data_IF_876811488338
#
_entry.id   IF_876811488338
#
_cell.length_a   1.000
_cell.length_b   1.000
_cell.length_c   1.000
_cell.angle_alpha   90.00
_cell.angle_beta   90.00
_cell.angle_gamma   90.00
#
_symmetry.space_group_name_H-M   'P 1'
#
loop_
_entity.id
_entity.type
_entity.pdbx_description
1 polymer ?
#
# COMPACT_ATOMS: atom_id res chain seq x y z
N UNK A 1 19.46 -38.98 43.89
CA UNK A 1 19.94 -37.22 43.78
C UNK A 1 20.52 -36.53 42.86
N UNK A 2 21.23 -36.93 41.98
CA UNK A 2 22.01 -36.26 41.03
C UNK A 2 20.77 -36.52 39.85
N UNK A 3 19.99 -36.54 39.65
CA UNK A 3 19.31 -37.06 38.36
C UNK A 3 18.08 -36.04 38.39
N UNK A 4 17.69 -35.07 39.57
CA UNK A 4 16.94 -33.79 39.73
C UNK A 4 17.38 -32.51 39.40
N UNK A 5 19.10 -32.61 39.34
CA UNK A 5 19.61 -31.57 39.05
C UNK A 5 19.64 -31.41 37.10
N UNK A 6 19.70 -32.73 36.94
CA UNK A 6 19.38 -32.39 35.05
C UNK A 6 18.56 -32.38 34.88
N UNK A 7 17.27 -32.67 35.48
CA UNK A 7 15.81 -32.12 35.15
C UNK A 7 15.23 -30.85 34.76
N UNK A 8 15.95 -30.24 36.05
CA UNK A 8 15.37 -28.43 35.97
C UNK A 8 16.69 -27.73 35.25
N UNK A 9 17.65 -28.31 34.97
CA UNK A 9 18.71 -27.70 34.15
C UNK A 9 18.27 -27.74 32.29
N UNK A 10 17.63 -28.45 31.72
CA UNK A 10 16.69 -28.75 31.08
C UNK A 10 15.42 -28.08 30.64
N UNK A 11 15.14 -27.85 31.78
CA UNK A 11 13.33 -26.98 31.49
C UNK A 11 14.02 -25.59 31.43
N UNK A 12 15.29 -25.18 32.34
CA UNK A 12 15.52 -23.43 31.99
C UNK A 12 15.89 -22.98 30.81
N UNK A 13 16.56 -24.37 29.67
CA UNK A 13 17.22 -23.84 28.42
C UNK A 13 16.50 -23.79 27.72
N UNK A 14 15.10 -24.74 27.79
CA UNK A 14 13.93 -24.59 26.63
C UNK A 14 12.84 -23.22 26.65
N UNK A 15 12.82 -23.08 28.24
CA UNK A 15 12.34 -21.91 28.60
C UNK A 15 13.06 -20.31 27.64
N UNK A 16 14.41 -20.30 27.79
CA UNK A 16 15.05 -19.41 27.05
C UNK A 16 15.50 -19.50 25.28
N UNK A 17 15.11 -20.36 25.35
CA UNK A 17 15.00 -20.70 23.73
C UNK A 17 13.82 -20.24 22.83
N UNK A 18 12.83 -20.43 23.97
CA UNK A 18 11.32 -19.72 23.28
C UNK A 18 11.00 -18.69 23.51
N UNK A 19 11.84 -18.27 24.02
CA UNK A 19 11.81 -16.15 24.53
C UNK A 19 12.81 -16.01 22.98
N UNK A 20 13.65 -16.31 23.03
CA UNK A 20 14.34 -15.95 21.53
C UNK A 20 13.84 -15.74 20.48
N UNK A 21 12.58 -17.14 20.05
CA UNK A 21 12.31 -17.24 18.85
C UNK A 21 11.47 -16.20 19.00
N UNK A 22 10.72 -16.43 19.90
CA UNK A 22 9.62 -15.43 20.21
C UNK A 22 9.80 -13.74 19.37
N UNK A 23 10.60 -13.19 20.18
CA UNK A 23 12.08 -11.68 19.74
C UNK A 23 12.17 -11.74 18.46
N UNK A 24 12.30 -13.38 17.75
CA UNK A 24 13.01 -12.91 16.36
C UNK A 24 11.67 -12.78 15.37
N UNK A 25 10.49 -13.29 15.63
CA UNK A 25 9.11 -12.90 14.68
C UNK A 25 8.95 -11.96 14.78
N UNK A 26 8.94 -11.16 16.00
CA UNK A 26 8.55 -9.51 16.09
C UNK A 26 8.98 -8.59 15.10
N UNK A 27 10.65 -8.76 15.02
CA UNK A 27 11.36 -8.27 14.26
C UNK A 27 11.14 -8.24 12.51
N UNK A 28 9.94 -9.21 11.99
CA UNK A 28 10.09 -9.35 10.96
C UNK A 28 8.97 -8.71 10.21
N UNK A 29 8.16 -8.47 11.16
CA UNK A 29 6.47 -7.77 10.74
C UNK A 29 7.02 -6.12 10.35
N UNK A 30 7.46 -5.46 9.96
CA UNK A 30 8.31 -4.35 9.21
C UNK A 30 7.65 -4.04 7.96
N UNK A 31 6.50 -3.71 7.60
CA UNK A 31 5.69 -3.05 6.53
C UNK A 31 6.41 -1.61 6.29
N UNK A 32 7.34 -1.26 5.94
CA UNK A 32 8.22 -0.25 5.69
C UNK A 32 7.68 0.57 4.85
N UNK A 33 7.49 0.22 3.83
CA UNK A 33 7.37 1.23 2.58
C UNK A 33 5.91 1.92 2.33
N UNK A 34 5.56 2.88 1.89
CA UNK A 34 4.75 3.25 0.55
C UNK A 34 4.19 2.91 -0.03
N UNK A 35 3.15 2.59 -0.55
CA UNK A 35 2.56 2.00 -1.70
C UNK A 35 3.22 3.05 -3.36
N UNK A 36 3.91 2.59 -3.70
CA UNK A 36 4.39 2.80 -5.07
C UNK A 36 3.22 2.76 -6.29
N UNK A 37 3.41 3.27 -7.62
CA UNK A 37 2.85 3.19 -8.79
C UNK A 37 2.90 1.77 -9.40
N UNK A 38 3.91 1.17 -9.00
CA UNK A 38 3.97 -0.47 -9.31
C UNK A 38 3.13 -0.96 -8.23
N UNK A 39 3.09 -0.73 -7.18
CA UNK A 39 2.67 -1.94 -6.11
C UNK A 39 1.01 -1.34 -7.04
N UNK A 40 0.60 -0.24 -7.16
CA UNK A 40 -0.66 -0.04 -7.13
C UNK A 40 -1.20 -1.04 -8.40
N UNK A 41 -0.27 -0.20 -9.68
CA UNK A 41 -0.63 -0.69 -11.10
C UNK A 41 -0.38 -2.57 -10.95
N UNK A 42 0.43 -3.07 -10.27
CA UNK A 42 0.15 -4.74 -10.33
C UNK A 42 -1.30 -5.27 -9.82
N UNK A 43 -2.05 -4.67 -8.21
CA UNK A 43 -3.06 -4.70 -7.84
C UNK A 43 -4.14 -4.46 -8.46
N UNK A 44 -3.94 -3.34 -9.82
CA UNK A 44 -4.99 -2.98 -10.63
C UNK A 44 -5.47 -3.99 -11.92
N UNK A 45 -4.12 -4.51 -12.11
CA UNK A 45 -3.97 -5.65 -13.35
C UNK A 45 -4.68 -6.65 -13.25
N UNK A 46 -4.26 -7.35 -11.83
CA UNK A 46 -5.09 -8.82 -11.25
C UNK A 46 -6.48 -8.22 -10.81
N UNK A 47 -6.68 -6.88 -10.08
CA UNK A 47 -8.49 -6.68 -10.37
C UNK A 47 -8.31 -5.27 -10.02
N UNK A 48 -8.91 -4.68 -10.86
CA UNK A 48 -9.56 -3.75 -10.62
C UNK A 48 -10.75 -3.20 -9.97
N UNK A 49 -11.43 -4.13 -9.20
CA UNK A 49 -12.68 -3.83 -8.51
C UNK A 49 -12.11 -4.32 -6.74
N UNK A 50 -11.13 -4.51 -6.27
CA UNK A 50 -11.06 -4.79 -5.15
C UNK A 50 -9.93 -3.65 -4.56
N UNK A 51 -8.91 -3.83 -4.59
CA UNK A 51 -8.06 -2.60 -3.51
C UNK A 51 -7.28 -1.59 -4.66
N UNK A 52 -7.69 -1.93 -5.80
CA UNK A 52 -7.07 -0.67 -7.03
C UNK A 52 -8.10 0.43 -6.67
N UNK A 53 -9.75 -0.05 -6.70
CA UNK A 53 -10.39 0.49 -6.97
C UNK A 53 -10.85 1.37 -5.02
N UNK A 54 -10.80 1.11 -4.20
CA UNK A 54 -10.84 1.66 -3.17
C UNK A 54 -9.57 2.09 -2.53
N UNK A 55 -8.16 1.99 -3.00
CA UNK A 55 -6.98 3.04 -2.87
C UNK A 55 -7.09 4.72 -3.82
N UNK A 56 -7.46 3.90 -4.90
CA UNK A 56 -7.76 5.44 -5.92
C UNK A 56 -8.78 6.01 -5.50
N UNK A 57 -9.82 5.82 -5.01
CA UNK A 57 -11.18 6.25 -4.09
C UNK A 57 -10.85 6.80 -3.08
N UNK A 58 -9.88 6.25 -2.32
CA UNK A 58 -9.54 7.16 -1.27
C UNK A 58 -8.45 7.94 -1.28
N UNK A 59 -7.54 7.78 -2.10
CA UNK A 59 -6.80 9.01 -2.47
C UNK A 59 -7.82 10.26 -2.86
N UNK A 60 -8.56 10.02 -3.74
CA UNK A 60 -9.37 10.94 -4.14
C UNK A 60 -10.38 11.49 -3.10
N UNK A 61 -11.03 10.72 -2.38
CA UNK A 61 -11.58 11.78 -1.50
C UNK A 61 -10.97 12.35 -0.10
N UNK A 62 -9.28 12.16 0.03
CA UNK A 62 -8.51 12.67 0.88
C UNK A 62 -8.12 13.65 0.28
N UNK A 63 -8.18 14.07 -1.27
CA UNK A 63 -7.51 14.88 -1.48
C UNK A 63 -8.37 15.72 -2.66
N UNK A 64 -10.06 15.61 -1.98
CA UNK A 64 -10.84 16.64 -3.11
C UNK A 64 -10.85 17.75 -3.40
N UNK A 65 -10.35 18.27 -2.38
CA UNK A 65 -10.35 19.86 -2.34
C UNK A 65 -9.23 20.33 -3.27
N UNK A 66 -8.13 19.29 -3.86
CA UNK A 66 -7.32 20.08 -4.62
C UNK A 66 -7.47 19.06 -6.39
N UNK A 67 -9.05 18.95 -6.38
CA UNK A 67 -9.02 18.38 -7.50
C UNK A 67 -10.50 18.79 -7.94
N UNK A 68 -10.99 19.07 -9.39
CA UNK A 68 -11.67 19.96 -10.22
C UNK A 68 -12.60 18.51 -10.99
N UNK A 69 -13.16 17.73 -10.38
CA UNK A 69 -13.83 17.32 -11.36
C UNK A 69 -15.04 17.57 -11.65
N UNK A 70 -16.18 17.40 -13.01
CA UNK A 70 -16.88 17.28 -13.56
C UNK A 70 -17.92 16.63 -12.56
N UNK A 71 -19.44 17.20 -12.64
CA UNK A 71 -20.46 16.68 -11.61
C UNK A 71 -20.53 15.26 -12.35
N UNK A 72 -20.73 14.92 -13.29
CA UNK A 72 -21.32 13.69 -13.73
C UNK A 72 -19.90 12.62 -14.03
N UNK A 73 -18.63 13.14 -13.52
CA UNK A 73 -17.72 11.94 -13.51
C UNK A 73 -17.68 10.72 -12.99
N UNK A 74 -17.98 9.36 -13.53
CA UNK A 74 -18.10 8.20 -12.46
C UNK A 74 -17.16 7.76 -11.79
N UNK A 75 -17.32 6.79 -10.76
CA UNK A 75 -16.00 5.72 -10.05
C UNK A 75 -15.19 5.11 -11.07
N UNK A 76 -15.97 4.49 -11.83
CA UNK A 76 -15.48 3.76 -13.15
C UNK A 76 -14.45 4.73 -13.84
N UNK A 77 -14.90 5.68 -14.39
CA UNK A 77 -13.78 6.21 -15.22
C UNK A 77 -12.73 7.27 -14.41
N UNK A 78 -12.98 7.17 -13.19
CA UNK A 78 -11.91 7.80 -12.67
C UNK A 78 -11.01 6.33 -12.44
N UNK A 79 -10.97 5.01 -11.83
CA UNK A 79 -10.26 3.99 -12.05
C UNK A 79 -9.46 3.71 -12.91
N UNK A 80 -10.23 4.26 -14.30
CA UNK A 80 -9.83 3.78 -15.94
C UNK A 80 -8.79 4.82 -15.97
N UNK A 81 -8.97 6.44 -15.99
CA UNK A 81 -7.94 7.35 -16.00
C UNK A 81 -7.26 7.33 -15.59
N UNK A 82 -7.11 6.40 -14.17
CA UNK A 82 -5.79 6.00 -13.08
C UNK A 82 -4.97 5.05 -14.00
N UNK A 83 -5.92 3.93 -14.38
CA UNK A 83 -5.06 2.84 -15.13
C UNK A 83 -3.93 3.17 -16.15
N UNK A 84 -4.92 3.81 -16.97
CA UNK A 84 -4.38 4.44 -18.50
C UNK A 84 -2.97 5.22 -17.85
N UNK A 85 -3.05 6.60 -17.14
CA UNK A 85 -2.06 7.10 -16.65
C UNK A 85 -1.18 6.73 -16.25
N UNK A 86 -1.31 5.86 -14.93
CA UNK A 86 0.09 4.48 -15.38
C UNK A 86 0.96 3.69 -15.86
N UNK A 87 -0.37 3.14 -17.05
CA UNK A 87 0.58 2.73 -17.91
C UNK A 87 1.57 3.55 -18.59
N UNK A 88 1.04 5.02 -19.24
CA UNK A 88 1.55 5.56 -20.10
C UNK A 88 2.54 6.07 -19.56
N UNK A 89 3.08 5.99 -17.55
CA UNK A 89 3.91 6.72 -17.79
C UNK A 89 4.93 5.50 -16.39
N UNK A 90 4.98 4.39 -17.46
CA UNK A 90 5.76 3.65 -16.23
C UNK A 90 7.38 3.66 -16.31
N UNK A 91 7.57 4.73 -16.87
CA UNK A 91 9.24 5.26 -16.04
C UNK A 91 9.02 5.90 -14.51
N UNK A 92 7.58 6.02 -14.09
CA UNK A 92 7.65 6.77 -12.96
C UNK A 92 6.56 5.91 -12.00
N UNK A 93 6.92 4.73 -12.38
CA UNK A 93 5.75 3.53 -11.20
C UNK A 93 6.77 3.62 -10.16
N UNK A 94 7.87 3.90 -10.46
CA UNK A 94 8.64 4.00 -8.88
C UNK A 94 8.59 4.62 -7.92
N UNK A 95 7.38 6.13 -8.17
CA UNK A 95 7.46 7.37 -7.50
C UNK A 95 6.06 6.76 -6.23
N UNK A 96 5.51 7.79 -5.71
CA UNK A 96 4.96 7.71 -4.47
C UNK A 96 3.32 7.53 -4.95
N UNK A 97 2.48 6.81 -5.09
CA UNK A 97 1.21 6.43 -5.56
C UNK A 97 0.05 7.09 -5.07
N UNK A 98 -0.46 8.28 -4.51
CA UNK A 98 -1.09 9.00 -4.30
C UNK A 98 -0.77 10.00 -5.07
N UNK A 99 0.52 10.63 -5.37
CA UNK A 99 1.26 11.91 -5.62
C UNK A 99 0.68 11.29 -7.36
N UNK A 100 0.87 9.79 -8.24
CA UNK A 100 0.57 9.40 -9.44
C UNK A 100 -0.71 9.75 -9.68
N UNK A 101 -2.03 9.07 -8.73
CA UNK A 101 -2.90 9.46 -8.92
C UNK A 101 -3.90 10.92 -8.73
N UNK A 102 -3.37 11.73 -7.83
CA UNK A 102 -3.60 12.91 -8.10
C UNK A 102 -3.30 13.63 -9.60
N UNK A 103 -1.47 13.29 -9.93
CA UNK A 103 -1.47 13.34 -11.07
C UNK A 103 -2.43 13.40 -12.14
N UNK A 104 -2.58 12.38 -12.08
CA UNK A 104 -3.78 11.68 -13.08
C UNK A 104 -5.09 12.43 -13.48
N UNK A 105 -5.23 12.69 -12.12
CA UNK A 105 -6.51 13.36 -12.21
C UNK A 105 -6.59 14.73 -12.63
N UNK A 106 -5.59 14.96 -12.17
CA UNK A 106 -5.40 16.85 -12.89
C UNK A 106 -4.99 17.00 -14.21
N UNK A 107 -4.45 15.74 -14.51
CA UNK A 107 -4.13 15.61 -16.48
C UNK A 107 -5.65 15.72 -16.85
N UNK A 108 -6.36 14.57 -16.06
CA UNK A 108 -7.83 14.77 -17.11
C UNK A 108 -8.76 15.66 -16.94
N UNK A 109 -8.61 16.37 -15.68
CA UNK A 109 -9.72 16.96 -15.11
C UNK A 109 -8.60 18.47 -14.81
N UNK A 110 -8.09 19.39 -15.82
CA UNK A 110 -7.83 20.72 -14.97
C UNK A 110 -8.30 21.58 -14.74
N UNK A 111 -7.75 22.20 -13.45
CA UNK A 111 -8.98 23.17 -12.76
C UNK A 111 -8.96 24.19 -13.71
N UNK A 112 -10.01 25.38 -13.58
CA UNK A 112 -10.40 26.02 -14.53
C UNK A 112 -9.95 27.56 -13.95
N UNK A 113 -8.85 27.66 -12.51
CA UNK A 113 -8.51 28.56 -11.96
C UNK A 113 -7.00 28.08 -11.99
N UNK A 114 -6.42 27.03 -12.71
CA UNK A 114 -4.71 27.06 -13.01
C UNK A 114 -4.28 26.50 -11.46
N UNK A 115 -5.36 26.18 -10.57
CA UNK A 115 -4.84 25.12 -9.56
C UNK A 115 -3.87 23.64 -9.64
#
# INVERSE_FOLDING_TARGET
MRRHRRSLFKGGANLIFAAALAVSMVGIVQADHLTTGNDLMRHCVASPDSFCAGYICGVIDSNHTLLCFPPEVTKMEIINITIVYLRDHSDRLGLYAPNLVIKAMRAAFPCKDGR
#
